data_IF_857780134392
#
_entry.id   IF_857780134392
#
_cell.length_a   1.000
_cell.length_b   1.000
_cell.length_c   1.000
_cell.angle_alpha   90.00
_cell.angle_beta   90.00
_cell.angle_gamma   90.00
#
_symmetry.space_group_name_H-M   'P 1'
#
loop_
_entity.id
_entity.type
_entity.pdbx_description
1 polymer ?
#
# COMPACT_ATOMS: atom_id res chain seq x y z
N UNK A 1 8.07 -17.76 -8.46
CA UNK A 1 7.58 -17.37 -6.94
C UNK A 1 8.96 -16.94 -5.86
N UNK A 2 8.50 -16.06 -5.28
CA UNK A 2 9.32 -15.55 -4.07
C UNK A 2 10.32 -16.73 -3.18
N UNK A 3 9.56 -17.57 -3.03
CA UNK A 3 9.53 -18.67 -2.03
C UNK A 3 10.52 -19.68 -2.65
N UNK A 4 11.07 -19.57 -3.80
CA UNK A 4 11.94 -20.28 -4.21
C UNK A 4 12.95 -20.20 -4.18
N UNK A 5 13.54 -18.79 -4.23
CA UNK A 5 14.83 -17.63 -4.24
C UNK A 5 15.34 -17.17 -3.44
N UNK A 6 13.87 -16.90 -2.51
CA UNK A 6 14.13 -16.19 -1.23
C UNK A 6 14.65 -16.53 -0.20
N UNK A 7 15.41 -16.19 0.87
CA UNK A 7 15.03 -16.98 2.44
C UNK A 7 14.32 -17.23 2.69
N UNK A 8 14.19 -18.43 3.80
CA UNK A 8 12.55 -18.38 4.30
C UNK A 8 12.42 -17.39 5.98
N UNK A 9 13.82 -17.07 6.05
CA UNK A 9 13.91 -16.00 7.44
C UNK A 9 13.76 -14.65 6.62
N UNK A 10 14.44 -14.46 5.48
CA UNK A 10 14.15 -13.32 4.90
C UNK A 10 12.17 -13.09 4.53
N UNK A 11 11.76 -13.55 3.85
CA UNK A 11 10.33 -13.98 3.58
C UNK A 11 9.47 -13.46 4.79
N UNK A 12 9.45 -14.34 5.76
CA UNK A 12 8.60 -14.29 7.19
C UNK A 12 8.96 -13.06 7.78
N UNK A 13 9.95 -12.38 7.82
CA UNK A 13 10.74 -10.91 8.27
C UNK A 13 9.85 -10.32 8.06
N UNK A 14 10.39 -10.10 6.10
CA UNK A 14 9.58 -9.18 5.42
C UNK A 14 8.08 -9.12 5.60
N UNK A 15 7.20 -10.02 5.67
CA UNK A 15 5.76 -10.06 5.84
C UNK A 15 5.25 -9.83 7.31
N UNK A 16 6.04 -9.93 8.18
CA UNK A 16 5.53 -9.88 9.44
C UNK A 16 4.98 -8.32 10.42
N UNK A 17 5.78 -7.15 10.00
CA UNK A 17 4.55 -6.23 9.96
C UNK A 17 3.22 -5.95 9.06
N UNK A 18 3.39 -6.51 8.43
CA UNK A 18 1.69 -6.70 7.45
C UNK A 18 0.71 -7.17 8.01
N UNK A 19 1.54 -8.94 8.69
CA UNK A 19 0.12 -9.54 9.31
C UNK A 19 -0.07 -8.34 10.76
N UNK A 20 1.14 -8.41 11.33
CA UNK A 20 0.57 -7.40 12.91
C UNK A 20 0.25 -6.11 12.96
N UNK A 21 0.38 -5.36 11.71
CA UNK A 21 0.02 -3.64 11.59
C UNK A 21 -0.98 -3.46 10.89
N UNK A 22 -1.32 -4.57 9.58
CA UNK A 22 -2.60 -4.58 8.80
C UNK A 22 -1.85 -4.17 7.21
N UNK A 23 -2.44 -4.20 6.28
CA UNK A 23 -2.11 -3.95 4.79
C UNK A 23 -3.17 -2.49 4.51
N UNK A 24 -2.42 -1.30 4.25
CA UNK A 24 -2.54 -0.12 3.44
C UNK A 24 -2.40 0.18 2.34
N UNK A 25 -2.89 1.13 1.52
CA UNK A 25 -2.21 1.37 -0.40
C UNK A 25 -3.06 3.12 0.43
N UNK A 26 -2.06 3.70 -1.01
CA UNK A 26 -2.53 4.68 -1.38
C UNK A 26 -2.71 4.97 -2.51
N UNK A 27 -4.17 5.63 -2.89
CA UNK A 27 -5.20 5.48 -3.95
C UNK A 27 -5.31 6.60 -4.32
N UNK A 28 -5.26 7.71 -5.66
CA UNK A 28 -5.61 8.33 -6.56
C UNK A 28 -6.90 8.76 -6.35
N UNK A 29 -7.36 9.61 -5.73
CA UNK A 29 -8.92 10.29 -6.13
C UNK A 29 -8.75 11.17 -7.13
N UNK A 30 -8.71 10.99 -8.51
CA UNK A 30 -8.29 12.32 -9.65
C UNK A 30 -10.34 12.46 -9.90
N UNK A 31 -10.37 13.33 -9.87
CA UNK A 31 -11.96 12.88 -10.51
C UNK A 31 -12.25 12.69 -11.76
N UNK A 32 -11.42 12.55 -12.46
CA UNK A 32 -11.34 11.94 -13.97
C UNK A 32 -11.37 10.66 -13.74
N UNK A 33 -10.92 9.67 -12.42
CA UNK A 33 -11.17 8.48 -12.33
C UNK A 33 -12.50 7.79 -12.00
N UNK A 34 -12.46 6.83 -12.44
CA UNK A 34 -14.27 6.35 -11.99
C UNK A 34 -14.18 5.74 -10.65
N UNK A 35 -15.20 5.98 -10.25
CA UNK A 35 -15.81 5.97 -8.81
C UNK A 35 -15.29 4.57 -8.17
N UNK A 36 -15.34 3.46 -9.34
CA UNK A 36 -14.91 2.01 -8.81
C UNK A 36 -13.52 1.41 -8.60
N UNK A 37 -12.83 2.94 -9.24
CA UNK A 37 -11.20 3.16 -8.64
C UNK A 37 -10.87 3.19 -7.08
N UNK A 38 -11.98 3.42 -6.61
CA UNK A 38 -11.69 3.37 -5.02
C UNK A 38 -12.97 2.85 -4.04
N UNK A 39 -14.02 2.77 -4.79
CA UNK A 39 -15.34 2.55 -4.09
C UNK A 39 -15.32 1.22 -4.63
N UNK A 40 -14.80 0.84 -5.80
CA UNK A 40 -15.34 -0.58 -6.67
C UNK A 40 -14.29 -2.00 -5.70
N UNK A 41 -14.29 -2.92 -6.44
CA UNK A 41 -13.05 -3.87 -6.24
C UNK A 41 -11.57 -3.27 -6.14
N UNK A 42 -10.74 -3.46 -5.65
CA UNK A 42 -9.05 -2.89 -5.26
C UNK A 42 -8.57 -3.67 -6.22
N UNK A 43 -7.73 -3.98 -6.97
CA UNK A 43 -6.66 -4.97 -7.71
C UNK A 43 -7.12 -5.21 -8.81
N UNK A 44 -6.23 -5.99 -9.50
CA UNK A 44 -6.35 -7.11 -10.46
C UNK A 44 -6.43 -8.40 -9.95
N UNK A 45 -6.19 -9.25 -10.87
CA UNK A 45 -6.04 -10.75 -10.67
C UNK A 45 -4.87 -11.58 -10.05
N UNK A 46 -3.75 -10.55 -10.53
CA UNK A 46 -2.16 -10.31 -10.16
C UNK A 46 -2.09 -10.32 -8.56
N UNK A 47 -3.17 -9.48 -8.07
CA UNK A 47 -2.98 -8.89 -6.77
C UNK A 47 -3.13 -7.25 -6.55
N UNK A 48 -2.88 -7.09 -5.46
CA UNK A 48 -2.72 -5.87 -5.06
C UNK A 48 -1.39 -5.40 -4.15
N UNK A 49 -0.60 -4.01 -4.81
CA UNK A 49 0.41 -3.71 -3.56
C UNK A 49 -0.30 -3.18 -2.72
N UNK A 50 0.76 -3.24 -1.48
CA UNK A 50 0.31 -2.92 -0.16
C UNK A 50 1.56 -2.40 0.71
N UNK A 51 1.10 -2.18 1.86
CA UNK A 51 1.90 -1.28 2.62
C UNK A 51 1.71 -1.30 3.80
N UNK A 52 2.43 -2.02 4.55
CA UNK A 52 1.74 -2.42 6.49
C UNK A 52 1.76 -0.71 7.29
N UNK A 53 0.72 -1.71 8.09
CA UNK A 53 0.33 -0.29 8.85
C UNK A 53 1.38 0.33 9.64
N UNK A 54 2.28 -0.12 10.20
CA UNK A 54 3.46 0.39 10.47
C UNK A 54 3.85 1.29 9.84
N UNK A 55 4.67 0.96 8.61
CA UNK A 55 5.45 1.66 7.76
C UNK A 55 4.49 3.01 7.07
N UNK A 56 3.46 2.84 7.25
CA UNK A 56 1.92 3.64 6.58
C UNK A 56 2.46 5.02 7.49
N UNK A 57 2.08 4.32 8.28
CA UNK A 57 2.16 5.21 9.95
C UNK A 57 3.51 6.31 9.69
N UNK A 58 4.38 5.70 10.17
CA UNK A 58 5.94 6.53 9.92
C UNK A 58 6.53 7.39 8.47
N UNK A 59 5.07 7.12 7.11
CA UNK A 59 5.60 7.40 6.19
C UNK A 59 4.49 9.20 6.00
N UNK A 60 3.39 8.56 6.68
CA UNK A 60 2.31 9.51 6.67
C UNK A 60 2.96 11.11 8.11
N UNK A 61 3.54 10.37 8.98
CA UNK A 61 3.89 11.58 10.27
C UNK A 61 5.20 12.28 9.45
N UNK A 62 5.80 11.61 8.42
CA UNK A 62 7.42 11.99 7.55
C UNK A 62 6.91 12.98 7.00
N UNK A 63 5.28 12.69 5.87
CA UNK A 63 5.09 13.64 4.97
C UNK A 63 4.40 14.85 5.56
N UNK A 64 3.79 15.08 6.68
CA UNK A 64 2.98 15.94 7.48
C UNK A 64 2.61 16.42 6.90
N UNK A 65 1.17 15.97 5.32
CA UNK A 65 0.33 16.74 4.68
C UNK A 65 0.56 17.20 3.71
N UNK A 66 2.30 16.83 2.91
CA UNK A 66 2.42 16.97 1.96
C UNK A 66 2.60 15.99 0.68
N UNK A 67 1.68 15.91 -0.04
CA UNK A 67 1.41 14.96 -1.01
C UNK A 67 2.89 14.46 -1.54
N UNK A 68 3.70 15.83 -2.66
CA UNK A 68 4.82 15.88 -3.15
C UNK A 68 5.82 15.06 -1.97
N UNK A 69 6.22 15.03 -0.93
CA UNK A 69 6.79 14.67 0.06
C UNK A 69 6.39 12.95 0.44
N UNK A 70 5.12 12.33 -0.08
CA UNK A 70 4.78 11.65 -0.11
C UNK A 70 5.32 10.64 -1.13
N UNK A 71 4.90 11.13 -2.66
CA UNK A 71 5.16 10.14 -3.57
C UNK A 71 6.45 10.18 -3.58
N UNK A 72 7.76 10.97 -2.79
CA UNK A 72 9.35 11.19 -3.00
C UNK A 72 9.58 9.78 -2.18
N UNK A 73 8.64 9.83 -0.89
CA UNK A 73 9.22 8.50 0.21
C UNK A 73 8.93 7.56 -0.29
N UNK A 74 8.08 6.87 -1.42
CA UNK A 74 7.73 5.53 -1.94
C UNK A 74 8.23 5.98 -3.48
N UNK A 75 9.28 6.65 -4.05
CA UNK A 75 9.86 6.41 -5.02
C UNK A 75 8.93 6.53 -6.42
N UNK A 76 8.15 7.66 -6.04
CA UNK A 76 7.07 7.92 -6.84
C UNK A 76 7.28 9.29 -7.71
N UNK A 77 7.25 9.23 -9.25
CA UNK A 77 7.11 10.33 -9.61
C UNK A 77 6.17 11.76 -9.04
N UNK A 78 6.43 13.28 -9.17
CA UNK A 78 5.43 14.22 -8.74
C UNK A 78 4.08 14.23 -9.64
N UNK A 79 2.98 14.21 -8.61
CA UNK A 79 2.11 14.28 -9.34
C UNK A 79 1.31 12.84 -9.39
N UNK A 80 1.93 11.52 -9.44
CA UNK A 80 1.19 10.59 -9.61
C UNK A 80 -0.01 10.14 -8.48
N UNK A 81 -0.07 10.41 -7.53
CA UNK A 81 -1.09 10.45 -6.58
C UNK A 81 -2.16 11.53 -6.49
N UNK A 82 -2.21 12.87 -7.63
CA UNK A 82 -2.99 13.90 -7.70
C UNK A 82 -2.74 14.98 -6.26
N UNK A 83 -3.72 15.46 -5.87
CA UNK A 83 -3.79 16.57 -5.05
C UNK A 83 -4.17 16.25 -3.60
N UNK A 84 -5.12 15.18 -3.62
CA UNK A 84 -5.51 14.60 -2.66
C UNK A 84 -5.92 13.14 -2.57
N UNK A 85 -5.08 12.12 -2.59
CA UNK A 85 -5.07 10.92 -2.32
C UNK A 85 -5.74 9.96 -1.29
N UNK A 86 -6.50 8.66 -0.90
CA UNK A 86 -6.89 8.63 -0.11
C UNK A 86 -6.11 7.30 0.74
N UNK A 87 -6.11 7.27 1.75
CA UNK A 87 -5.31 6.38 2.10
C UNK A 87 -6.60 4.82 2.95
N UNK A 88 -5.70 3.61 2.26
CA UNK A 88 -6.83 2.58 2.24
C UNK A 88 -6.46 1.78 3.33
N UNK A 89 -7.58 1.08 4.02
CA UNK A 89 -7.24 -0.11 4.78
C UNK A 89 -7.84 -1.41 4.79
N UNK A 90 -7.03 -2.17 4.36
CA UNK A 90 -7.73 -3.53 4.09
C UNK A 90 -8.43 -4.31 5.57
N UNK A 91 -9.91 -4.78 5.12
CA UNK A 91 -10.23 -5.35 6.84
C UNK A 91 -9.45 -6.55 6.38
N UNK A 92 -9.58 -7.33 5.45
CA UNK A 92 -9.00 -8.60 5.97
C UNK A 92 -8.36 -9.14 4.54
N UNK A 93 -7.17 -9.11 4.72
CA UNK A 93 -5.95 -8.97 3.43
C UNK A 93 -5.80 -11.00 3.31
N UNK A 94 -6.43 -12.04 2.19
CA UNK A 94 -6.02 -12.54 1.77
C UNK A 94 -4.68 -13.04 0.78
N UNK A 95 -3.88 -14.16 0.94
CA UNK A 95 -2.90 -14.77 0.78
C UNK A 95 -1.91 -13.57 0.59
N UNK A 96 -1.22 -12.99 1.89
CA UNK A 96 -0.17 -11.85 1.70
C UNK A 96 1.00 -12.73 1.43
N UNK A 97 1.84 -12.29 0.30
CA UNK A 97 3.07 -12.76 -0.34
C UNK A 97 3.95 -11.50 -0.83
N UNK A 98 5.18 -11.67 -0.96
CA UNK A 98 6.10 -11.11 -1.23
C UNK A 98 6.02 -11.07 -3.22
N UNK A 99 6.08 -9.43 -3.55
CA UNK A 99 6.16 -9.79 -5.47
C UNK A 99 6.98 -10.07 -5.97
N UNK A 100 6.41 -11.35 -7.30
CA UNK A 100 6.98 -12.44 -7.71
C UNK A 100 8.05 -11.52 -9.18
N UNK A 101 7.02 -10.23 -9.54
CA UNK A 101 7.36 -9.54 -10.58
C UNK A 101 6.08 -9.84 -11.70
N UNK A 102 5.14 -10.95 -11.59
CA UNK A 102 4.03 -11.13 -12.37
C UNK A 102 3.00 -10.19 -12.07
N UNK A 103 2.80 -9.28 -10.90
CA UNK A 103 1.65 -8.90 -10.67
C UNK A 103 1.39 -7.48 -11.88
N UNK A 104 0.48 -6.85 -11.77
CA UNK A 104 -0.05 -5.84 -12.32
C UNK A 104 0.55 -4.97 -12.06
N UNK A 105 1.53 -4.01 -12.95
CA UNK A 105 1.98 -2.90 -12.48
C UNK A 105 3.82 -3.26 -11.53
N UNK A 106 3.97 -4.30 -11.52
CA UNK A 106 5.87 -4.93 -11.11
C UNK A 106 6.30 -4.50 -12.12
N UNK A 107 5.99 -4.93 -13.71
CA UNK A 107 6.62 -4.51 -14.86
C UNK A 107 6.92 -3.07 -15.34
N UNK A 108 6.83 -1.81 -14.09
CA UNK A 108 7.28 -0.68 -13.92
C UNK A 108 8.72 -0.27 -13.44
N UNK A 109 8.56 0.86 -13.55
CA UNK A 109 10.35 1.45 -13.45
C UNK A 109 10.27 1.27 -11.91
N UNK A 110 9.40 1.05 -10.99
CA UNK A 110 8.78 1.12 -9.56
C UNK A 110 9.24 -0.11 -9.24
N UNK A 111 9.17 -0.94 -9.81
CA UNK A 111 9.19 -2.37 -9.21
C UNK A 111 10.98 -2.52 -9.00
N UNK A 112 11.04 -3.24 -7.58
CA UNK A 112 12.57 -4.06 -7.37
C UNK A 112 12.40 -5.54 -6.80
N UNK A 113 12.58 -6.49 -7.03
CA UNK A 113 12.84 -7.32 -6.77
C UNK A 113 13.02 -7.48 -5.25
N UNK A 114 12.54 -8.15 -4.11
CA UNK A 114 12.66 -8.81 -3.03
C UNK A 114 11.51 -8.13 -2.10
N UNK A 115 10.38 -7.69 -2.69
CA UNK A 115 9.65 -6.44 -1.73
C UNK A 115 9.62 -5.02 -1.56
N UNK A 116 10.51 -4.42 -2.04
CA UNK A 116 10.51 -3.29 -1.67
C UNK A 116 10.65 -2.38 -2.86
N UNK A 117 9.98 -1.21 -2.40
CA UNK A 117 9.51 0.30 -3.60
C UNK A 117 10.67 1.02 -4.01
N UNK A 118 11.04 1.47 -5.38
CA UNK A 118 12.18 2.56 -5.72
C UNK A 118 12.54 3.47 -4.70
N UNK A 119 11.59 4.08 -3.88
CA UNK A 119 11.72 4.61 -2.99
C UNK A 119 12.65 3.80 -1.41
N UNK A 120 12.90 2.57 -1.37
CA UNK A 120 13.15 1.77 -0.55
C UNK A 120 11.97 1.49 0.12
N UNK A 121 10.66 1.76 0.38
CA UNK A 121 9.63 1.46 1.46
C UNK A 121 9.22 -0.34 1.45
N UNK A 122 9.16 -1.41 2.22
CA UNK A 122 8.90 -2.42 2.11
C UNK A 122 7.22 -2.57 1.34
N UNK A 123 6.93 -3.45 0.74
CA UNK A 123 5.89 -3.45 0.08
C UNK A 123 5.97 -5.44 0.00
N UNK A 124 4.30 -5.39 -0.19
CA UNK A 124 3.96 -6.79 0.17
C UNK A 124 2.70 -7.07 -1.32
N UNK A 125 2.08 -8.26 -1.56
CA UNK A 125 0.64 -8.14 -2.20
C UNK A 125 0.20 -9.24 -1.63
N UNK A 126 -1.57 -8.84 -1.66
CA UNK A 126 -2.59 -9.59 -1.20
C UNK A 126 -3.36 -9.37 -2.73
N UNK A 127 -4.69 -10.91 -2.30
CA UNK A 127 -5.34 -10.93 -3.43
C UNK A 127 -5.98 -9.49 -3.69
N UNK A 128 -7.05 -9.41 -4.51
CA UNK A 128 -8.21 -8.52 -4.79
C UNK A 128 -8.78 -8.55 -4.14
N UNK A 129 -9.41 -6.69 -3.26
CA UNK A 129 -10.05 -6.57 -2.64
C UNK A 129 -11.73 -6.02 -2.82
N UNK A 130 -12.53 -7.20 -2.53
CA UNK A 130 -14.10 -6.87 -2.99
C UNK A 130 -14.93 -5.88 -2.35
N UNK A 131 -15.20 -5.13 -2.94
CA UNK A 131 -15.94 -4.04 -2.49
C UNK A 131 -16.57 -4.41 -0.93
N UNK A 132 -16.36 -2.96 -0.36
CA UNK A 132 -17.25 -3.15 1.40
C UNK A 132 -15.87 -4.07 2.23
N UNK A 133 -14.90 -4.57 1.50
CA UNK A 133 -14.06 -5.06 2.63
C UNK A 133 -12.81 -4.38 2.86
N UNK A 134 -12.90 -3.14 2.63
CA UNK A 134 -11.93 -2.29 3.25
C UNK A 134 -12.84 -0.79 3.64
N UNK A 135 -11.67 0.17 3.98
CA UNK A 135 -11.90 1.49 4.44
C UNK A 135 -10.96 2.75 3.97
N UNK A 136 -11.31 3.84 3.43
CA UNK A 136 -11.04 4.68 3.25
C UNK A 136 -10.76 6.13 4.23
N UNK A 137 -9.51 6.95 4.13
CA UNK A 137 -9.72 7.56 4.93
C UNK A 137 -8.42 8.81 3.94
N UNK A 138 -9.48 10.19 3.72
CA UNK A 138 -8.40 11.13 3.18
C UNK A 138 -7.29 11.50 3.68
N UNK A 139 -6.10 11.87 2.90
CA UNK A 139 -5.00 12.16 3.01
C UNK A 139 -4.66 13.51 3.79
N UNK A 140 -6.07 14.52 2.93
CA UNK A 140 -6.17 15.92 4.23
C UNK A 140 -6.83 15.46 5.16
N UNK A 141 -7.52 14.60 5.73
CA UNK A 141 -8.75 15.08 7.15
C UNK A 141 -7.51 14.84 8.30
N UNK A 142 -8.17 15.38 9.60
CA UNK A 142 -7.19 15.91 10.17
C UNK A 142 -7.49 14.48 11.02
N UNK A 143 -8.63 13.57 11.30
CA UNK A 143 -8.70 12.60 12.11
C UNK A 143 -7.53 11.40 11.14
N UNK A 144 -7.25 10.94 10.51
CA UNK A 144 -5.87 10.74 9.55
C UNK A 144 -4.90 9.44 10.48
N UNK A 145 -4.73 10.48 10.95
CA UNK A 145 -2.94 9.93 12.29
C UNK A 145 -4.10 8.85 13.35
N UNK A 146 -5.39 9.63 14.07
CA UNK A 146 -6.46 8.51 15.18
C UNK A 146 -6.53 7.34 14.09
N UNK A 147 -7.46 7.49 12.61
CA UNK A 147 -7.57 6.58 12.13
C UNK A 147 -6.95 5.48 11.95
N UNK A 148 -5.55 5.69 11.95
CA UNK A 148 -4.70 4.92 12.05
C UNK A 148 -4.30 3.82 13.01
N UNK A 149 -3.84 4.76 14.34
CA UNK A 149 -3.39 4.59 15.29
C UNK A 149 -4.38 3.15 15.84
N UNK A 150 -5.57 3.96 15.45
CA UNK A 150 -6.79 2.70 15.60
C UNK A 150 -6.55 1.10 14.79
N UNK A 151 -6.46 1.52 13.89
CA UNK A 151 -6.04 0.64 12.82
C UNK A 151 -4.94 -0.29 13.08
N UNK A 152 -3.91 0.00 13.70
CA UNK A 152 -2.66 -0.89 13.76
C UNK A 152 -2.51 -1.44 15.62
N UNK A 153 -3.60 -0.63 16.30
CA UNK A 153 -3.75 -1.40 17.91
C UNK A 153 -3.08 -0.96 18.94
N UNK A 154 -3.19 0.99 18.29
CA UNK A 154 -2.05 1.43 19.72
C UNK A 154 -3.58 2.62 19.72
#
# INVERSE_FOLDING_TARGET
DPKTYLNPDYYQKHLEPFEKTGCYRIQRTDPMLPDDQYGGVLGHNSGLFVTSGEDMMKVLKEADGDVSKLEKIFGMDEGDWGKNPVIIRVDDPQHLRIPDGNEMGAWTKYYIPGGFTSGNQAEAVIDSVPRGEYQVMKFNNPELMNWMKKGIGE
#
